data_IF_679260911198
#
_entry.id   IF_679260911198
#
_cell.length_a   1.000
_cell.length_b   1.000
_cell.length_c   1.000
_cell.angle_alpha   90.00
_cell.angle_beta   90.00
_cell.angle_gamma   90.00
#
_symmetry.space_group_name_H-M   'P 1'
#
loop_
_entity.id
_entity.type
_entity.pdbx_description
1 polymer ?
#
# COMPACT_ATOMS: atom_id res chain seq x y z
N UNK A 1 20.22 -70.19 8.42
CA UNK A 1 20.81 -68.91 7.45
C UNK A 1 20.35 -67.87 7.01
N UNK A 2 20.48 -66.83 7.62
CA UNK A 2 20.25 -65.34 6.95
C UNK A 2 20.67 -64.92 5.92
N UNK A 3 20.22 -64.23 4.77
CA UNK A 3 20.31 -63.80 3.69
C UNK A 3 20.37 -62.41 3.76
N UNK A 4 21.40 -61.14 3.87
CA UNK A 4 21.76 -59.85 3.98
C UNK A 4 21.65 -59.06 2.25
N UNK A 5 20.75 -57.69 2.83
CA UNK A 5 20.59 -57.60 1.03
C UNK A 5 21.65 -56.55 0.52
N UNK A 6 22.07 -56.09 -0.45
CA UNK A 6 23.02 -55.53 -1.17
C UNK A 6 22.97 -54.11 -1.03
N UNK A 7 24.08 -53.12 -1.25
CA UNK A 7 24.20 -51.59 -0.95
C UNK A 7 23.92 -51.32 -2.15
N UNK A 8 23.10 -50.13 -1.73
CA UNK A 8 22.67 -49.04 -3.18
C UNK A 8 23.75 -48.38 -3.05
N UNK A 9 23.95 -47.89 -4.38
CA UNK A 9 24.65 -46.84 -4.95
C UNK A 9 24.70 -45.40 -4.77
N UNK A 10 25.15 -44.95 -4.37
CA UNK A 10 25.28 -43.07 -4.12
C UNK A 10 24.73 -42.41 -5.89
N UNK A 11 23.74 -42.08 -5.76
CA UNK A 11 22.76 -41.06 -6.87
C UNK A 11 23.73 -39.86 -6.76
N UNK A 12 24.39 -39.93 -7.92
CA UNK A 12 25.06 -38.51 -8.12
C UNK A 12 24.32 -37.35 -8.98
N UNK A 13 23.72 -36.51 -8.56
CA UNK A 13 22.81 -35.51 -8.88
C UNK A 13 23.48 -34.23 -9.80
N UNK A 14 23.67 -34.61 -11.05
CA UNK A 14 24.60 -33.83 -11.61
C UNK A 14 23.25 -32.82 -12.47
N UNK A 15 23.77 -31.51 -11.49
CA UNK A 15 22.75 -30.48 -11.68
C UNK A 15 23.47 -29.52 -12.61
N UNK A 16 23.03 -29.50 -13.70
CA UNK A 16 23.13 -28.81 -14.84
C UNK A 16 23.57 -27.52 -15.09
N UNK A 17 24.12 -26.64 -15.01
CA UNK A 17 24.19 -25.13 -14.87
C UNK A 17 23.63 -24.44 -16.15
N UNK A 18 23.34 -24.56 -17.06
CA UNK A 18 22.38 -24.01 -18.20
C UNK A 18 21.24 -23.83 -17.96
N UNK A 19 20.56 -24.98 -17.08
CA UNK A 19 19.26 -24.45 -16.61
C UNK A 19 19.30 -24.06 -15.11
N UNK A 20 20.18 -23.80 -14.50
CA UNK A 20 20.15 -22.41 -13.51
C UNK A 20 19.91 -20.88 -13.93
N UNK A 21 20.64 -20.49 -15.11
CA UNK A 21 20.49 -19.23 -15.90
C UNK A 21 19.13 -19.14 -16.55
N UNK A 22 18.59 -20.10 -17.10
CA UNK A 22 17.01 -19.62 -17.53
C UNK A 22 16.38 -19.48 -16.54
N UNK A 23 16.91 -19.71 -15.37
CA UNK A 23 15.82 -19.38 -14.08
C UNK A 23 15.83 -18.26 -13.49
N UNK A 24 17.28 -17.18 -13.73
CA UNK A 24 17.73 -15.43 -13.89
C UNK A 24 16.65 -15.15 -14.51
N UNK A 25 16.99 -14.79 -15.77
CA UNK A 25 16.48 -14.07 -16.92
C UNK A 25 14.64 -14.42 -16.31
N UNK A 26 14.30 -15.39 -15.93
CA UNK A 26 12.57 -15.32 -15.43
C UNK A 26 12.21 -14.64 -13.85
N UNK A 27 13.25 -14.15 -13.18
CA UNK A 27 13.60 -13.35 -12.08
C UNK A 27 13.53 -11.66 -12.40
N UNK A 28 13.44 -11.17 -13.85
CA UNK A 28 13.06 -10.08 -14.05
C UNK A 28 10.95 -9.84 -14.08
N UNK A 29 10.47 -10.32 -12.95
CA UNK A 29 9.41 -10.03 -12.23
C UNK A 29 9.07 -8.32 -13.15
N UNK A 30 8.12 -8.48 -13.93
CA UNK A 30 7.70 -6.99 -14.23
C UNK A 30 6.33 -6.83 -12.68
N UNK A 31 7.28 -5.78 -11.91
CA UNK A 31 6.37 -5.14 -10.96
C UNK A 31 5.72 -4.52 -11.93
N UNK A 32 4.40 -5.15 -11.63
CA UNK A 32 3.04 -4.05 -11.66
C UNK A 32 3.45 -2.29 -11.17
N UNK A 33 3.91 -1.41 -12.23
CA UNK A 33 4.56 0.16 -12.05
C UNK A 33 3.80 0.51 -11.09
N UNK A 34 4.14 0.60 -9.57
CA UNK A 34 3.37 1.14 -8.54
C UNK A 34 3.09 2.82 -8.78
N UNK A 35 3.10 3.09 -10.08
CA UNK A 35 3.29 5.05 -10.36
C UNK A 35 2.47 5.14 -11.42
N UNK A 36 2.46 6.67 -11.85
CA UNK A 36 2.27 7.17 -13.04
C UNK A 36 2.94 8.34 -13.07
N UNK A 37 3.12 8.80 -14.47
CA UNK A 37 4.14 9.63 -14.48
C UNK A 37 3.10 10.67 -15.65
N UNK A 38 2.30 11.61 -14.95
CA UNK A 38 1.94 12.23 -16.17
C UNK A 38 2.72 13.28 -17.17
N UNK A 39 2.07 13.37 -18.97
CA UNK A 39 2.27 14.11 -19.41
C UNK A 39 2.35 15.48 -19.55
N UNK A 40 1.99 16.42 -17.92
CA UNK A 40 1.90 17.82 -18.22
C UNK A 40 2.76 18.99 -19.00
N UNK A 41 4.15 18.33 -18.91
CA UNK A 41 4.69 18.77 -18.77
C UNK A 41 6.26 18.03 -18.05
N UNK A 42 7.73 18.72 -18.57
CA UNK A 42 8.94 17.95 -18.07
C UNK A 42 9.61 19.41 -17.63
N UNK A 43 10.44 18.95 -15.95
CA UNK A 43 11.23 19.94 -15.75
C UNK A 43 12.89 19.59 -15.89
N UNK A 44 13.89 20.70 -16.06
CA UNK A 44 14.81 20.07 -16.07
C UNK A 44 15.86 20.02 -14.97
N UNK A 45 16.55 19.00 -14.95
CA UNK A 45 17.08 18.63 -13.77
C UNK A 45 17.99 19.08 -12.57
N UNK A 46 18.74 20.38 -13.00
CA UNK A 46 18.71 21.13 -12.40
C UNK A 46 18.39 22.54 -12.37
N UNK A 47 16.89 22.80 -12.42
CA UNK A 47 15.99 23.40 -12.56
C UNK A 47 15.85 23.32 -10.95
N UNK A 48 15.11 24.17 -10.37
CA UNK A 48 14.63 24.88 -8.95
C UNK A 48 13.11 23.95 -8.73
N UNK A 49 12.37 23.85 -9.62
CA UNK A 49 11.35 22.81 -9.59
C UNK A 49 11.98 21.27 -9.46
N UNK A 50 12.93 20.51 -9.87
CA UNK A 50 13.41 19.79 -9.38
C UNK A 50 14.04 19.29 -8.42
N UNK A 51 14.66 20.35 -7.43
CA UNK A 51 14.81 20.59 -5.73
C UNK A 51 13.78 20.58 -5.02
N UNK A 52 12.56 21.35 -5.51
CA UNK A 52 11.55 21.36 -4.42
C UNK A 52 11.12 20.27 -4.70
N UNK A 53 10.65 19.26 -5.55
CA UNK A 53 10.41 18.10 -5.75
C UNK A 53 10.60 17.42 -4.85
N UNK A 54 12.56 17.22 -5.30
CA UNK A 54 13.17 16.56 -4.15
C UNK A 54 12.58 16.52 -2.56
N UNK A 55 13.16 17.93 -2.30
CA UNK A 55 12.53 18.49 -0.99
C UNK A 55 11.50 18.10 -0.49
N UNK A 56 10.15 18.37 -0.92
CA UNK A 56 8.99 17.67 -0.77
C UNK A 56 8.52 16.74 -0.73
N UNK A 57 9.43 15.74 -1.41
CA UNK A 57 9.12 14.21 -1.40
C UNK A 57 9.83 13.62 -0.12
N UNK A 58 10.90 14.25 -0.12
CA UNK A 58 11.75 13.45 1.08
C UNK A 58 10.95 13.52 2.30
N UNK A 59 10.19 15.40 2.57
CA UNK A 59 9.96 15.48 3.72
C UNK A 59 8.65 14.30 3.97
N UNK A 60 8.23 14.28 3.32
CA UNK A 60 6.64 13.83 3.27
C UNK A 60 5.96 12.24 4.22
N UNK A 61 7.18 11.82 4.33
CA UNK A 61 6.81 10.71 5.48
C UNK A 61 6.81 11.23 7.10
N UNK A 62 7.32 11.75 7.24
CA UNK A 62 7.67 12.88 8.60
C UNK A 62 6.37 13.48 8.80
N UNK A 63 6.10 14.38 7.76
CA UNK A 63 4.85 15.39 7.32
C UNK A 63 3.62 14.34 7.81
N UNK A 64 3.17 13.45 7.29
CA UNK A 64 2.29 12.65 7.24
C UNK A 64 2.30 12.03 8.99
N UNK A 65 3.46 11.27 9.51
CA UNK A 65 3.46 10.53 10.65
C UNK A 65 2.85 11.96 11.48
N UNK A 66 3.32 12.91 11.67
CA UNK A 66 2.62 13.81 12.22
C UNK A 66 1.42 14.21 12.26
N UNK A 67 0.75 14.22 11.04
CA UNK A 67 -0.35 14.78 10.68
C UNK A 67 -1.84 13.39 10.83
N UNK A 68 -0.92 12.54 10.99
CA UNK A 68 -2.03 11.23 11.22
C UNK A 68 -2.17 10.51 9.94
N UNK A 69 -1.53 10.44 9.14
CA UNK A 69 -1.54 9.78 7.05
C UNK A 69 -2.31 10.39 6.76
N UNK A 70 -2.14 12.05 6.59
CA UNK A 70 -2.58 12.21 5.48
C UNK A 70 -1.75 13.65 5.27
N UNK A 71 -1.44 14.21 4.03
CA UNK A 71 -1.03 15.59 4.18
C UNK A 71 -1.11 16.26 2.80
N UNK A 72 -1.25 17.21 2.90
CA UNK A 72 -1.23 18.28 1.48
C UNK A 72 -0.59 19.97 1.98
N UNK A 73 0.74 19.96 1.00
CA UNK A 73 1.46 21.15 0.78
C UNK A 73 1.91 21.42 -0.16
N UNK A 74 3.06 22.71 -0.48
CA UNK A 74 3.61 23.01 -1.62
C UNK A 74 5.11 23.67 -1.19
N UNK A 75 6.09 23.81 -1.94
CA UNK A 75 7.11 23.95 -2.05
C UNK A 75 7.60 24.92 -3.27
N UNK A 76 7.95 25.74 -3.36
CA UNK A 76 8.93 26.93 -4.15
C UNK A 76 7.73 28.08 -4.29
N UNK A 77 8.76 29.17 -5.53
CA UNK A 77 7.57 30.21 -5.55
C UNK A 77 7.60 30.18 -7.49
N UNK A 78 6.50 30.75 -7.99
CA UNK A 78 5.93 30.88 -9.13
C UNK A 78 6.41 30.08 -9.92
N UNK A 79 6.72 29.86 -11.32
CA UNK A 79 6.55 28.22 -12.03
C UNK A 79 7.38 27.43 -11.37
N UNK A 80 8.55 27.24 -10.15
CA UNK A 80 8.58 25.92 -9.59
C UNK A 80 7.87 25.57 -8.36
N UNK A 81 6.61 26.38 -8.51
CA UNK A 81 6.00 25.35 -7.29
C UNK A 81 5.39 23.76 -7.13
N UNK A 82 5.93 23.17 -6.00
CA UNK A 82 5.70 21.77 -6.54
C UNK A 82 4.62 21.77 -5.54
N UNK A 83 2.99 20.86 -5.34
CA UNK A 83 1.71 20.69 -4.70
C UNK A 83 1.96 19.56 -5.00
N UNK A 84 2.13 18.78 -3.86
CA UNK A 84 1.57 17.64 -3.01
C UNK A 84 0.27 16.92 -2.07
N UNK A 85 0.05 16.38 -2.11
CA UNK A 85 -0.98 15.67 -1.67
C UNK A 85 -1.00 14.16 -1.45
N UNK A 86 -1.03 13.62 -0.35
CA UNK A 86 -0.72 12.38 0.12
C UNK A 86 -1.58 11.82 1.46
N UNK A 87 -2.08 10.08 1.06
CA UNK A 87 -2.54 9.92 2.30
C UNK A 87 -2.70 8.17 2.54
N UNK A 88 -2.68 7.73 3.56
CA UNK A 88 -2.36 6.33 3.70
C UNK A 88 -4.09 5.89 3.90
N UNK A 89 -4.12 4.75 4.04
CA UNK A 89 -5.39 3.83 4.37
C UNK A 89 -5.46 3.99 6.01
N UNK A 90 -6.95 4.37 6.39
CA UNK A 90 -6.79 4.53 7.73
C UNK A 90 -7.04 3.59 8.71
N UNK A 91 -6.72 2.43 8.67
CA UNK A 91 -6.41 1.73 9.40
C UNK A 91 -4.66 1.22 9.34
N UNK A 92 -4.23 1.83 8.84
CA UNK A 92 -2.82 1.58 8.83
C UNK A 92 -1.76 2.22 10.39
N UNK A 93 -1.43 1.41 10.84
CA UNK A 93 -0.35 1.60 11.41
C UNK A 93 0.67 2.98 11.24
N UNK A 94 1.28 4.02 11.85
CA UNK A 94 2.28 5.39 11.53
C UNK A 94 3.79 4.32 10.85
N UNK A 95 4.28 3.00 11.30
CA UNK A 95 4.86 2.63 10.56
C UNK A 95 4.98 1.92 9.54
N UNK A 96 3.49 1.45 9.22
CA UNK A 96 3.08 1.28 8.09
C UNK A 96 2.92 2.25 7.33
N UNK A 97 2.46 3.37 7.26
CA UNK A 97 2.15 4.42 6.70
C UNK A 97 3.17 5.22 6.22
N UNK A 98 4.45 5.30 6.82
CA UNK A 98 5.67 6.06 6.95
C UNK A 98 6.57 5.10 5.86
N UNK A 99 6.84 4.05 6.14
CA UNK A 99 7.36 2.89 4.87
C UNK A 99 6.59 2.78 3.52
N UNK A 100 5.34 2.75 3.42
CA UNK A 100 4.35 3.02 1.89
C UNK A 100 5.28 4.12 1.77
N UNK A 101 5.09 5.03 2.18
CA UNK A 101 5.14 6.61 1.84
C UNK A 101 6.63 7.18 1.44
N UNK A 102 7.44 6.77 1.97
CA UNK A 102 8.92 6.22 1.88
C UNK A 102 9.40 5.77 0.49
N UNK A 103 9.01 4.59 0.77
CA UNK A 103 9.25 4.08 -1.05
C UNK A 103 8.59 4.18 -2.11
N UNK A 104 7.24 4.38 -1.99
CA UNK A 104 6.51 5.58 -2.97
C UNK A 104 7.08 6.65 -3.05
N UNK A 105 7.31 7.73 -2.77
CA UNK A 105 8.34 8.91 -2.69
C UNK A 105 10.17 8.74 -3.46
N UNK A 106 10.99 7.40 -3.21
CA UNK A 106 11.44 7.15 -3.54
C UNK A 106 11.46 6.60 -5.08
N UNK A 107 10.37 5.96 -5.41
CA UNK A 107 9.85 5.75 -6.47
C UNK A 107 9.82 6.23 -7.38
N UNK A 108 8.82 7.53 -7.25
CA UNK A 108 8.27 8.52 -7.91
C UNK A 108 9.51 9.32 -8.21
N UNK A 109 10.60 9.39 -7.50
CA UNK A 109 11.88 10.43 -8.09
C UNK A 109 12.50 9.43 -9.05
N UNK A 110 12.84 8.45 -8.77
CA UNK A 110 13.62 7.37 -9.58
C UNK A 110 12.79 7.09 -11.25
N UNK A 111 11.75 6.79 -11.25
CA UNK A 111 10.49 6.14 -12.35
C UNK A 111 10.00 7.66 -13.21
N UNK A 112 9.71 8.41 -12.12
CA UNK A 112 9.60 9.82 -12.96
C UNK A 112 10.55 10.89 -13.11
N UNK A 113 11.39 10.54 -13.90
CA UNK A 113 12.94 11.37 -13.84
C UNK A 113 12.70 12.88 -14.17
N UNK A 114 11.82 13.09 -14.58
CA UNK A 114 11.73 14.97 -15.21
C UNK A 114 10.19 15.34 -15.68
N UNK A 115 9.40 14.82 -15.01
CA UNK A 115 7.52 15.09 -15.26
C UNK A 115 7.44 15.86 -14.02
N UNK A 116 6.71 17.04 -14.58
CA UNK A 116 6.08 17.97 -13.24
C UNK A 116 5.05 17.14 -12.80
N UNK A 117 4.01 16.03 -13.17
CA UNK A 117 2.95 15.11 -12.04
C UNK A 117 3.50 14.34 -11.91
N UNK A 118 3.08 13.76 -11.33
CA UNK A 118 3.00 11.77 -11.08
C UNK A 118 2.07 11.06 -9.75
N UNK A 119 1.60 10.26 -9.82
CA UNK A 119 1.06 9.77 -8.95
C UNK A 119 1.18 7.96 -8.45
N UNK A 120 1.23 7.91 -7.32
CA UNK A 120 1.40 6.69 -6.86
C UNK A 120 0.57 5.90 -5.67
N UNK A 121 0.34 4.77 -5.89
CA UNK A 121 -0.49 3.69 -4.52
C UNK A 121 0.41 3.31 -3.65
N UNK A 122 2.03 3.12 -3.99
CA UNK A 122 2.85 2.35 -3.17
C UNK A 122 2.53 0.96 -3.58
N UNK A 123 3.91 0.41 -2.75
CA UNK A 123 3.72 -1.38 -3.09
C UNK A 123 3.26 -2.07 -1.95
N UNK A 124 2.76 -1.28 -0.90
CA UNK A 124 2.26 -2.03 0.08
C UNK A 124 0.89 -2.23 0.28
N UNK A 125 0.91 -3.06 1.45
CA UNK A 125 -0.40 -3.68 1.51
C UNK A 125 -0.52 -3.47 3.42
N UNK A 126 -1.71 -2.57 3.47
CA UNK A 126 -2.22 -1.49 3.21
C UNK A 126 -1.25 -0.29 2.63
N UNK A 127 -2.14 0.08 1.01
CA UNK A 127 -1.55 1.57 0.29
C UNK A 127 -1.87 2.36 1.14
N UNK A 128 -1.08 3.21 -0.25
CA UNK A 128 -0.87 4.67 0.29
C UNK A 128 -0.76 5.71 -0.97
N UNK A 129 -1.79 6.39 -1.08
CA UNK A 129 -1.76 7.50 -2.20
C UNK A 129 -0.92 8.75 -1.84
N UNK A 130 0.26 8.93 -3.03
CA UNK A 130 1.07 9.91 -3.42
C UNK A 130 1.38 10.61 -4.70
N UNK A 131 0.55 12.06 -4.55
CA UNK A 131 0.56 12.66 -5.75
C UNK A 131 1.23 14.15 -5.83
N UNK A 132 2.13 14.32 -6.79
CA UNK A 132 2.55 15.64 -6.85
C UNK A 132 2.64 16.33 -8.57
N UNK A 133 2.26 17.66 -8.21
CA UNK A 133 1.94 18.40 -9.34
C UNK A 133 2.21 20.17 -9.25
N UNK A 134 2.72 20.49 -10.60
CA UNK A 134 3.37 21.64 -11.00
C UNK A 134 1.84 22.85 -10.94
N UNK A 135 0.80 22.42 -10.43
CA UNK A 135 -0.95 23.02 -10.48
C UNK A 135 -1.41 22.41 -9.35
N UNK A 136 -2.05 23.60 -8.76
CA UNK A 136 -3.41 23.12 -7.82
C UNK A 136 -3.95 21.66 -7.84
N UNK A 137 -3.47 21.09 -6.99
CA UNK A 137 -4.63 19.66 -7.01
C UNK A 137 -5.48 19.49 -5.92
N UNK A 138 -5.67 20.25 -4.64
CA UNK A 138 -7.01 20.11 -3.94
C UNK A 138 -8.41 20.48 -4.19
N UNK A 139 -9.10 19.36 -3.53
CA UNK A 139 -10.33 19.57 -3.98
C UNK A 139 -10.76 18.94 -4.82
N UNK A 140 -9.69 18.51 -5.76
CA UNK A 140 -10.40 18.12 -7.48
C UNK A 140 -10.26 16.31 -7.37
N UNK A 141 -11.63 16.04 -7.29
CA UNK A 141 -11.78 14.75 -7.64
C UNK A 141 -10.94 14.27 -9.09
N UNK A 142 -10.12 13.00 -9.00
CA UNK A 142 -9.64 12.50 -9.78
C UNK A 142 -9.11 10.96 -10.06
N UNK A 143 -9.83 10.36 -10.71
CA UNK A 143 -9.63 8.60 -10.48
C UNK A 143 -9.09 8.10 -11.71
N UNK A 144 -8.33 9.07 -12.65
CA UNK A 144 -7.36 8.28 -13.54
C UNK A 144 -6.13 8.73 -13.06
N UNK A 145 -5.45 7.39 -12.92
CA UNK A 145 -5.69 6.31 -13.64
C UNK A 145 -6.06 5.12 -12.46
N UNK A 146 -7.29 4.76 -12.49
CA UNK A 146 -7.01 3.41 -11.44
C UNK A 146 -6.12 2.38 -11.93
N UNK A 147 -6.53 1.59 -10.66
CA UNK A 147 -5.87 0.31 -10.83
C UNK A 147 -7.08 -0.83 -10.01
N UNK A 148 -7.08 -1.56 -10.80
CA UNK A 148 -8.24 -2.73 -10.52
C UNK A 148 -7.87 -3.83 -10.23
N UNK A 149 -8.42 -4.73 -9.31
CA UNK A 149 -7.70 -5.59 -9.19
C UNK A 149 -8.38 -6.94 -8.04
N UNK A 150 -8.67 -7.99 -8.47
CA UNK A 150 -9.41 -8.75 -8.05
C UNK A 150 -9.15 -10.28 -7.87
N UNK A 151 -9.35 -10.85 -6.54
CA UNK A 151 -9.21 -12.17 -6.18
C UNK A 151 -9.73 -13.48 -6.96
N UNK A 152 -9.10 -14.02 -7.50
CA UNK A 152 -9.61 -15.65 -8.25
C UNK A 152 -9.98 -16.50 -7.48
N UNK A 153 -11.29 -16.65 -8.23
CA UNK A 153 -12.66 -17.83 -8.06
C UNK A 153 -13.59 -16.82 -7.76
N UNK A 154 -14.83 -17.85 -8.07
CA UNK A 154 -16.29 -17.41 -8.13
C UNK A 154 -16.60 -17.18 -6.70
N UNK A 155 -17.81 -16.59 -6.81
CA UNK A 155 -18.37 -16.33 -5.36
C UNK A 155 -19.32 -17.48 -5.28
N UNK A 156 -19.28 -18.40 -4.18
CA UNK A 156 -19.94 -19.35 -3.88
C UNK A 156 -21.18 -19.24 -3.10
N UNK A 157 -22.06 -18.39 -3.94
CA UNK A 157 -23.66 -18.51 -3.60
C UNK A 157 -24.55 -17.86 -4.69
N UNK A 158 -26.03 -17.68 -4.75
CA UNK A 158 -26.79 -17.10 -6.30
C UNK A 158 -26.13 -15.71 -6.18
N UNK A 159 -25.70 -15.30 -7.39
CA UNK A 159 -25.25 -13.85 -7.68
C UNK A 159 -26.05 -12.62 -7.59
N UNK A 160 -27.27 -12.22 -7.44
CA UNK A 160 -28.21 -11.51 -7.60
C UNK A 160 -28.56 -11.47 -5.88
N UNK A 161 -28.83 -12.19 -4.86
CA UNK A 161 -28.71 -12.22 -3.79
C UNK A 161 -27.42 -11.78 -3.04
N UNK A 162 -26.01 -11.86 -3.69
CA UNK A 162 -24.95 -11.40 -3.39
C UNK A 162 -24.52 -10.21 -3.61
N UNK A 163 -25.30 -9.92 -5.17
CA UNK A 163 -24.95 -8.45 -5.18
C UNK A 163 -25.62 -7.23 -4.58
N UNK A 164 -27.14 -7.68 -4.20
CA UNK A 164 -28.17 -6.95 -2.99
C UNK A 164 -27.17 -7.09 -2.10
N UNK A 165 -26.79 -7.75 -1.38
CA UNK A 165 -25.69 -7.64 0.21
C UNK A 165 -24.99 -6.68 0.13
N UNK A 166 -23.86 -6.91 -1.15
CA UNK A 166 -22.57 -6.71 -1.48
C UNK A 166 -22.85 -4.51 -1.30
N UNK A 167 -23.82 -4.31 -2.45
CA UNK A 167 -24.05 -3.02 -2.47
C UNK A 167 -24.37 -2.17 -1.27
N UNK A 168 -25.48 -3.07 -1.15
CA UNK A 168 -25.82 -2.32 0.44
C UNK A 168 -25.04 -1.87 1.60
N UNK A 169 -23.72 -3.02 1.73
CA UNK A 169 -22.71 -2.95 2.86
C UNK A 169 -21.61 -1.60 1.71
N UNK A 170 -21.75 -1.67 0.43
CA UNK A 170 -20.53 -0.43 -0.08
C UNK A 170 -20.82 0.66 0.00
N UNK A 171 -22.28 0.66 -0.89
CA UNK A 171 -23.06 1.92 -0.29
C UNK A 171 -23.53 2.87 1.00
N UNK A 172 -23.34 1.68 1.66
CA UNK A 172 -23.89 2.43 3.45
C UNK A 172 -22.65 3.02 3.84
N UNK A 173 -21.22 2.40 3.43
CA UNK A 173 -19.99 2.87 4.16
C UNK A 173 -19.20 3.88 2.94
N UNK A 174 -19.88 3.68 1.96
CA UNK A 174 -19.53 5.17 1.32
C UNK A 174 -19.76 6.29 1.56
N UNK A 175 -21.35 6.31 1.67
CA UNK A 175 -22.10 7.49 2.91
C UNK A 175 -21.83 7.72 4.02
N UNK A 176 -20.88 6.91 4.87
CA UNK A 176 -20.22 7.55 5.89
C UNK A 176 -19.10 7.68 5.96
N UNK A 177 -17.51 7.30 5.04
CA UNK A 177 -16.42 8.16 5.15
C UNK A 177 -16.07 9.22 4.14
N UNK A 178 -18.18 9.29 3.33
CA UNK A 178 -17.93 10.47 2.47
C UNK A 178 -18.43 11.71 3.95
N UNK A 179 -18.43 11.01 4.69
CA UNK A 179 -19.00 11.85 6.08
C UNK A 179 -18.00 12.45 6.64
N UNK A 180 -16.60 12.16 6.71
CA UNK A 180 -15.44 11.81 7.41
C UNK A 180 -14.76 13.64 7.95
N UNK A 181 -13.93 13.43 8.21
CA UNK A 181 -13.30 14.74 8.08
C UNK A 181 -11.86 15.21 7.34
N UNK A 182 -11.83 16.60 7.68
CA UNK A 182 -10.20 16.81 7.13
C UNK A 182 -8.99 16.13 6.60
N UNK A 183 -9.14 15.46 8.27
CA UNK A 183 -8.05 14.51 8.69
C UNK A 183 -8.29 13.11 7.68
N UNK A 184 -9.20 12.09 7.81
CA UNK A 184 -9.78 11.17 7.60
C UNK A 184 -11.12 10.87 6.79
N UNK A 185 -11.54 10.16 6.19
CA UNK A 185 -12.45 9.96 5.95
C UNK A 185 -12.58 8.82 4.57
N UNK A 186 -12.63 7.96 5.57
CA UNK A 186 -12.56 6.22 6.09
C UNK A 186 -13.92 5.66 6.64
N UNK A 187 -14.28 4.40 5.99
CA UNK A 187 -15.23 3.93 6.99
C UNK A 187 -14.86 2.22 6.44
N UNK A 188 -14.93 1.29 7.23
CA UNK A 188 -14.69 0.24 7.03
C UNK A 188 -15.76 -0.92 7.85
N UNK A 189 -16.04 -1.94 7.51
CA UNK A 189 -17.32 -2.52 8.14
C UNK A 189 -17.55 -4.33 7.60
N UNK A 190 -18.18 -5.36 8.00
CA UNK A 190 -18.23 -6.49 7.54
C UNK A 190 -19.98 -6.55 7.72
N UNK A 191 -20.15 -7.89 6.95
CA UNK A 191 -22.22 -8.05 6.98
C UNK A 191 -21.52 -9.82 6.93
N UNK A 192 -22.44 -10.62 7.47
CA UNK A 192 -22.79 -12.10 7.38
C UNK A 192 -23.44 -12.44 6.15
N UNK A 193 -22.79 -13.41 5.21
CA UNK A 193 -24.08 -13.93 4.12
C UNK A 193 -24.36 -15.06 4.41
N UNK A 194 -25.92 -15.56 3.45
CA UNK A 194 -26.82 -16.09 3.53
C UNK A 194 -26.09 -17.73 4.03
N UNK A 195 -25.08 -17.76 3.49
CA UNK A 195 -24.01 -19.03 3.02
C UNK A 195 -23.37 -18.97 4.66
N UNK A 196 -23.70 -18.41 5.26
CA UNK A 196 -22.55 -18.51 6.63
C UNK A 196 -21.28 -17.96 6.21
N UNK A 197 -20.64 -17.41 5.37
CA UNK A 197 -19.68 -16.49 5.49
C UNK A 197 -19.79 -14.79 5.62
N UNK A 198 -18.51 -14.13 6.10
CA UNK A 198 -18.37 -12.79 5.94
C UNK A 198 -17.67 -12.61 4.61
N UNK A 199 -18.44 -10.87 4.34
CA UNK A 199 -17.94 -10.11 3.60
C UNK A 199 -17.54 -9.02 4.47
N UNK A 200 -16.12 -8.78 3.82
CA UNK A 200 -15.22 -7.74 4.72
C UNK A 200 -15.25 -6.49 3.71
N UNK A 201 -15.25 -5.36 3.66
CA UNK A 201 -15.15 -3.75 2.86
C UNK A 201 -14.80 -2.46 3.59
N UNK A 202 -13.88 -1.68 2.94
CA UNK A 202 -13.44 -0.48 3.24
C UNK A 202 -13.62 0.24 2.31
N UNK A 203 -13.82 1.49 2.64
CA UNK A 203 -14.01 2.45 1.49
C UNK A 203 -13.08 4.02 1.79
N UNK A 204 -12.45 4.79 0.97
CA UNK A 204 -11.89 5.47 1.60
C UNK A 204 -11.73 6.76 0.60
N UNK A 205 -12.08 8.16 0.27
CA UNK A 205 -11.38 8.90 -0.14
C UNK A 205 -10.22 10.00 0.15
N UNK A 206 -9.92 10.96 -0.20
CA UNK A 206 -8.92 11.78 0.04
C UNK A 206 -9.57 12.73 0.94
N UNK A 207 -8.86 13.36 2.19
CA UNK A 207 -9.55 14.22 2.84
C UNK A 207 -10.09 15.36 2.90
N UNK A 208 -9.44 16.27 1.75
CA UNK A 208 -9.41 17.68 1.16
C UNK A 208 -10.89 17.09 0.32
N UNK A 209 -10.94 16.35 -0.52
CA UNK A 209 -12.46 16.34 -1.06
C UNK A 209 -13.71 17.06 -0.27
N UNK A 210 -14.75 17.31 -1.28
CA UNK A 210 -16.33 17.81 -0.40
C UNK A 210 -16.44 16.42 -0.31
N UNK A 211 -17.64 16.62 0.37
CA UNK A 211 -18.48 15.26 0.79
C UNK A 211 -18.95 14.55 -0.25
N UNK A 212 -19.65 15.57 -1.48
CA UNK A 212 -20.08 14.83 -2.48
C UNK A 212 -18.96 14.72 -3.43
N UNK A 213 -17.99 15.08 -3.68
CA UNK A 213 -17.13 14.85 -4.71
C UNK A 213 -16.48 12.93 -4.17
N UNK A 214 -16.45 13.20 -2.55
CA UNK A 214 -16.00 12.20 -2.18
C UNK A 214 -16.53 10.65 -2.30
N UNK A 215 -18.21 10.95 -1.90
CA UNK A 215 -19.36 10.22 -2.15
C UNK A 215 -19.12 9.45 -3.66
N UNK A 216 -19.18 10.37 -4.66
CA UNK A 216 -19.49 10.14 -6.12
C UNK A 216 -17.78 9.50 -6.59
N UNK A 217 -16.43 9.58 -5.86
CA UNK A 217 -15.48 9.10 -6.31
C UNK A 217 -15.55 7.59 -5.36
N UNK A 218 -15.94 7.42 -4.44
CA UNK A 218 -16.31 6.13 -3.87
C UNK A 218 -17.51 4.97 -4.49
N UNK A 219 -18.50 5.85 -5.10
CA UNK A 219 -19.74 5.19 -5.86
C UNK A 219 -19.24 4.43 -7.35
N UNK A 220 -18.73 5.58 -7.80
CA UNK A 220 -17.73 5.13 -8.93
C UNK A 220 -16.56 3.80 -8.92
N UNK A 221 -15.90 4.09 -8.07
CA UNK A 221 -14.59 2.91 -7.58
C UNK A 221 -15.70 1.56 -6.80
N UNK A 222 -17.60 1.64 -6.65
CA UNK A 222 -18.00 0.55 -6.56
C UNK A 222 -18.37 0.32 -7.57
N UNK A 223 -18.85 1.03 -8.54
CA UNK A 223 -19.31 0.17 -10.40
C UNK A 223 -18.08 0.18 -11.12
N UNK A 224 -16.97 0.42 -10.92
CA UNK A 224 -15.40 0.36 -11.86
C UNK A 224 -15.21 -1.37 -11.34
N UNK A 225 -15.61 -1.89 -10.42
CA UNK A 225 -15.39 -3.04 -9.19
C UNK A 225 -16.66 -4.35 -10.45
N UNK A 226 -17.66 -3.53 -10.13
CA UNK A 226 -18.92 -4.45 -10.86
C UNK A 226 -18.63 -4.31 -12.49
N UNK A 227 -18.28 -3.40 -13.19
CA UNK A 227 -18.04 -3.32 -14.84
C UNK A 227 -16.69 -4.44 -15.29
N UNK A 228 -15.45 -4.27 -14.23
CA UNK A 228 -13.83 -5.13 -14.29
C UNK A 228 -14.12 -6.77 -13.99
N UNK A 229 -14.98 -6.92 -13.04
CA UNK A 229 -14.63 -7.84 -11.84
C UNK A 229 -15.99 -8.41 -11.25
N UNK A 230 -16.66 -8.53 -11.54
CA UNK A 230 -18.56 -9.18 -10.57
C UNK A 230 -18.16 -10.57 -10.84
N UNK A 231 -19.11 -11.16 -9.80
CA UNK A 231 -18.72 -12.56 -9.48
C UNK A 231 -17.82 -13.28 -8.75
N UNK A 232 -16.19 -12.62 -8.63
CA UNK A 232 -15.07 -12.83 -7.37
C UNK A 232 -15.01 -12.83 -6.20
N UNK A 233 -14.31 -13.64 -5.72
CA UNK A 233 -14.20 -13.45 -4.68
C UNK A 233 -13.63 -12.05 -3.39
N UNK A 234 -13.11 -11.21 -4.33
CA UNK A 234 -13.36 -10.02 -3.16
C UNK A 234 -12.25 -9.25 -4.56
N UNK A 235 -11.44 -7.90 -3.84
CA UNK A 235 -11.30 -7.11 -5.11
C UNK A 235 -10.79 -5.46 -4.42
N UNK A 236 -10.00 -4.61 -5.18
CA UNK A 236 -9.58 -3.73 -4.84
C UNK A 236 -9.51 -2.70 -6.05
N UNK A 237 -10.26 -1.35 -6.40
CA UNK A 237 -10.31 -0.59 -6.62
C UNK A 237 -9.75 0.73 -6.42
N UNK A 238 -8.89 1.17 -6.96
CA UNK A 238 -7.36 2.32 -6.38
C UNK A 238 -7.39 3.27 -7.25
N UNK A 239 -7.63 4.71 -7.07
CA UNK A 239 -7.53 5.69 -8.07
C UNK A 239 -6.97 6.98 -7.28
N UNK A 240 -6.18 8.10 -7.74
CA UNK A 240 -5.80 9.26 -7.05
C UNK A 240 -6.42 10.23 -5.78
N UNK A 241 -7.47 9.69 -6.00
CA UNK A 241 -8.67 9.80 -5.04
C UNK A 241 -9.28 9.26 -4.10
N UNK A 242 -9.40 8.21 -4.29
CA UNK A 242 -10.51 6.75 -3.41
C UNK A 242 -9.77 5.38 -3.53
N UNK A 243 -9.81 5.05 -2.21
CA UNK A 243 -9.28 3.08 -2.33
C UNK A 243 -10.99 2.50 -1.81
N UNK A 244 -11.43 1.43 -2.40
CA UNK A 244 -12.50 0.60 -2.36
C UNK A 244 -11.72 -0.61 -2.26
N UNK A 245 -12.12 -1.49 -1.05
CA UNK A 245 -11.15 -2.87 -1.10
C UNK A 245 -12.77 -3.69 -0.35
N UNK A 246 -12.84 -5.37 -0.86
CA UNK A 246 -13.66 -6.06 0.03
C UNK A 246 -12.98 -7.30 -0.42
N UNK A 247 -13.45 -8.04 0.34
CA UNK A 247 -13.54 -9.49 0.44
C UNK A 247 -14.08 -10.50 1.34
N UNK A 248 -13.93 -11.94 0.74
CA UNK A 248 -14.41 -12.51 1.80
C UNK A 248 -13.54 -13.28 3.06
N UNK A 249 -12.04 -12.86 2.82
CA UNK A 249 -11.22 -12.69 3.78
C UNK A 249 -10.93 -11.70 4.19
N UNK A 250 -10.54 -12.16 6.06
CA UNK A 250 -10.04 -10.51 6.39
C UNK A 250 -8.83 -9.98 6.13
N UNK A 251 -8.95 -8.59 6.21
CA UNK A 251 -8.18 -8.14 5.59
C UNK A 251 -7.71 -6.46 5.88
N UNK A 252 -8.52 -6.11 7.37
CA UNK A 252 -8.36 -5.69 7.95
C UNK A 252 -7.56 -4.98 9.31
N UNK A 253 -6.57 -4.09 9.35
CA UNK A 253 -5.80 -4.30 10.15
C UNK A 253 -6.06 -4.05 11.69
N UNK A 254 -7.38 -3.43 11.64
CA UNK A 254 -7.94 -3.26 13.17
C UNK A 254 -9.15 -3.75 12.71
N UNK A 255 -9.96 -4.44 13.77
CA UNK A 255 -10.87 -5.25 14.08
C UNK A 255 -12.41 -4.34 13.95
N UNK A 256 -13.35 -4.59 12.90
CA UNK A 256 -14.72 -3.38 13.01
C UNK A 256 -15.54 -3.52 13.67
N UNK A 257 -15.19 -4.63 14.84
CA UNK A 257 -16.61 -4.75 15.48
C UNK A 257 -16.12 -4.39 17.11
N UNK A 258 -15.04 -3.23 16.91
CA UNK A 258 -15.09 -2.09 18.32
C UNK A 258 -15.71 -0.81 17.69
N UNK A 259 -16.42 0.03 17.81
CA UNK A 259 -16.52 0.96 17.80
C UNK A 259 -15.66 2.02 18.60
N UNK A 260 -15.05 3.32 18.48
CA UNK A 260 -14.07 4.11 19.30
C UNK A 260 -15.29 4.59 20.31
N UNK A 261 -15.41 3.47 21.76
CA UNK A 261 -15.91 3.71 22.47
C UNK A 261 -15.79 5.43 22.94
N UNK A 262 -16.78 6.12 23.50
CA UNK A 262 -16.64 7.73 23.95
C UNK A 262 -15.52 7.69 25.25
N UNK A 263 -14.61 8.37 24.97
CA UNK A 263 -14.02 8.76 26.22
C UNK A 263 -15.01 9.67 27.10
N UNK A 264 -15.19 8.48 28.06
CA UNK A 264 -16.21 8.91 29.76
C UNK A 264 -15.14 9.85 30.15
N UNK A 265 -15.81 11.19 30.09
CA UNK A 265 -14.72 12.24 30.41
C UNK A 265 -14.94 12.22 32.00
N UNK A 266 -13.41 11.26 32.25
CA UNK A 266 -13.01 11.02 33.70
C UNK A 266 -12.87 12.27 34.33
N UNK A 267 -13.86 12.54 35.53
CA UNK A 267 -14.24 13.56 36.64
C UNK A 267 -12.91 14.09 36.88
N UNK A 268 -12.52 15.23 36.70
CA UNK A 268 -11.16 15.69 36.96
C UNK A 268 -11.17 15.85 38.52
N UNK A 269 -10.48 14.81 39.16
CA UNK A 269 -10.09 14.81 41.11
C UNK A 269 -9.10 16.25 41.03
N UNK A 270 -9.01 17.12 42.18
CA UNK A 270 -8.19 18.43 42.19
C UNK A 270 -6.69 17.64 42.06
N UNK A 271 -5.93 18.88 41.53
CA UNK A 271 -4.52 18.42 41.80
C UNK A 271 -3.65 17.94 42.76
N UNK A 272 -3.28 17.01 43.29
CA UNK A 272 -2.50 16.56 44.54
C UNK A 272 -0.94 17.22 44.48
N UNK A 273 -0.38 17.65 45.82
CA UNK A 273 0.89 18.55 45.85
C UNK A 273 2.28 17.82 45.25
N UNK A 274 3.01 18.51 44.41
CA UNK A 274 4.39 17.33 44.10
C UNK A 274 5.43 17.11 44.85
N UNK A 275 5.50 15.78 44.73
CA UNK A 275 6.84 15.65 45.87
C UNK A 275 8.11 16.04 44.97
N UNK A 276 8.87 16.68 45.65
CA UNK A 276 10.55 17.36 45.07
C UNK A 276 11.83 16.39 45.12
N UNK A 277 12.38 16.21 44.21
CA UNK A 277 13.97 15.18 44.22
C UNK A 277 13.96 14.45 43.74
N UNK A 278 14.37 13.81 42.69
CA UNK A 278 15.27 12.92 42.84
C UNK A 278 16.46 12.89 41.38
N UNK A 279 17.22 12.38 41.54
CA UNK A 279 18.80 12.72 40.82
C UNK A 279 19.66 10.86 40.93
N UNK A 280 20.76 11.16 40.25
CA UNK A 280 20.97 11.16 39.03
C UNK A 280 21.35 10.24 37.53
N UNK A 281 21.47 9.70 36.26
CA UNK A 281 22.34 10.13 35.92
C UNK A 281 22.04 10.52 33.97
N UNK A 282 23.08 10.84 33.31
CA UNK A 282 23.06 10.76 31.58
C UNK A 282 23.85 9.82 31.46
N UNK A 283 23.51 8.87 30.14
CA UNK A 283 24.07 7.65 29.42
C UNK A 283 24.59 8.26 28.14
N UNK A 284 25.65 8.73 27.48
CA UNK A 284 25.94 8.53 26.51
C UNK A 284 26.00 8.14 25.57
N UNK A 285 25.36 7.50 24.74
CA UNK A 285 25.90 6.84 23.46
C UNK A 285 25.92 7.20 21.96
N UNK A 286 27.48 7.06 22.09
CA UNK A 286 27.78 7.71 20.86
C UNK A 286 27.79 6.20 19.39
N UNK A 287 27.29 6.33 18.22
CA UNK A 287 27.28 5.42 16.98
C UNK A 287 28.37 6.25 16.29
N UNK A 288 29.60 5.59 15.61
CA UNK A 288 30.23 5.74 14.52
C UNK A 288 29.65 5.05 13.45
N UNK A 289 29.41 5.90 12.10
CA UNK A 289 28.97 5.13 11.41
C UNK A 289 30.27 5.30 9.96
N UNK A 290 30.62 4.34 9.55
CA UNK A 290 31.75 4.55 8.34
C UNK A 290 31.40 3.07 7.59
N UNK A 291 30.78 3.25 6.41
CA UNK A 291 30.80 2.72 5.32
C UNK A 291 30.27 3.50 4.22
N UNK A 292 31.05 4.46 3.09
CA UNK A 292 31.00 4.67 2.01
C UNK A 292 30.63 4.05 0.81
N UNK A 293 29.70 3.68 0.30
CA UNK A 293 29.29 3.40 -1.12
C UNK A 293 29.63 3.85 -2.43
N UNK A 294 30.18 3.08 -3.08
CA UNK A 294 30.66 4.01 -4.50
C UNK A 294 29.36 4.03 -5.38
N UNK A 295 29.51 5.39 -5.92
CA UNK A 295 28.48 5.14 -7.84
C UNK A 295 29.38 4.11 -8.38
N UNK A 296 27.94 3.83 -9.07
CA UNK A 296 28.24 3.01 -10.88
C UNK A 296 27.00 4.12 -11.18
N UNK A 297 26.83 4.58 -11.97
CA UNK A 297 26.13 5.00 -13.60
C UNK A 297 25.65 3.92 -14.12
N UNK A 298 24.37 3.79 -14.51
CA UNK A 298 24.65 3.48 -16.00
C UNK A 298 23.17 4.09 -16.20
N UNK A 299 23.20 4.47 -17.56
CA UNK A 299 22.09 5.53 -18.87
C UNK A 299 21.51 4.30 -19.54
N UNK A 300 20.64 3.96 -19.67
CA UNK A 300 19.67 3.72 -20.43
C UNK A 300 18.66 4.61 -21.30
N UNK A 301 19.20 5.69 -22.62
CA UNK A 301 17.46 5.65 -22.94
C UNK A 301 16.64 4.81 -23.66
N UNK A 302 15.24 5.39 -23.71
CA UNK A 302 14.53 4.86 -24.79
C UNK A 302 13.50 5.56 -24.83
N UNK A 303 13.34 5.65 -26.23
CA UNK A 303 11.87 7.42 -26.53
C UNK A 303 10.62 6.62 -26.31
N UNK A 304 9.62 7.53 -26.76
CA UNK A 304 8.27 7.57 -26.19
C UNK A 304 7.42 7.47 -27.47
N UNK A 305 6.39 6.86 -27.79
CA UNK A 305 5.20 6.39 -28.25
C UNK A 305 4.08 5.87 -27.75
N UNK A 306 2.87 6.00 -27.77
CA UNK A 306 1.81 5.83 -26.77
C UNK A 306 1.43 3.93 -27.85
N UNK A 307 1.29 3.48 -26.36
CA UNK A 307 0.47 1.95 -26.77
C UNK A 307 -0.57 1.65 -26.16
N UNK A 308 -2.01 1.36 -26.98
CA UNK A 308 -3.01 1.48 -25.92
C UNK A 308 -2.77 -0.20 -24.85
N UNK A 309 -2.89 0.17 -23.35
CA UNK A 309 -2.62 -0.83 -22.27
C UNK A 309 -4.38 -1.39 -22.47
N UNK A 310 -4.03 -2.64 -22.76
CA UNK A 310 -5.09 -3.87 -21.99
C UNK A 310 -4.92 -4.14 -21.02
N UNK A 311 -6.13 -4.67 -20.14
CA UNK A 311 -6.09 -5.77 -19.25
C UNK A 311 -4.63 -6.61 -18.89
N UNK A 312 -3.71 -6.23 -17.77
CA UNK A 312 -2.89 -7.21 -17.27
C UNK A 312 -3.03 -7.72 -16.07
N UNK A 313 -2.96 -9.05 -16.31
CA UNK A 313 -3.22 -10.38 -15.12
C UNK A 313 -2.19 -10.66 -14.73
N UNK A 314 -1.89 -10.76 -13.04
CA UNK A 314 -1.06 -11.27 -12.64
C UNK A 314 -1.23 -12.72 -13.15
N UNK A 315 -0.70 -13.99 -13.90
CA UNK A 315 -0.39 -14.90 -13.69
C UNK A 315 0.01 -15.79 -12.61
N UNK A 316 -0.65 -16.02 -12.00
CA UNK A 316 -0.13 -16.93 -10.34
C UNK A 316 -0.13 -18.27 -10.85
N UNK A 317 1.55 -18.85 -11.25
CA UNK A 317 2.01 -20.56 -11.71
C UNK A 317 1.79 -21.71 -10.52
N UNK A 318 0.69 -22.60 -10.89
CA UNK A 318 0.47 -23.28 -10.28
C UNK A 318 1.67 -24.12 -9.67
N UNK A 319 2.44 -24.31 -9.30
CA UNK A 319 3.15 -25.59 -9.35
C UNK A 319 2.46 -26.76 -8.03
N UNK A 320 1.46 -27.37 -9.25
CA UNK A 320 1.28 -28.40 -8.34
C UNK A 320 2.49 -30.05 -8.06
N UNK A 321 2.31 -30.03 -7.03
CA UNK A 321 3.06 -31.29 -6.83
C UNK A 321 4.75 -31.35 -6.11
N UNK A 322 5.13 -30.81 -4.75
CA UNK A 322 6.11 -31.42 -4.14
C UNK A 322 5.97 -30.94 -2.69
N UNK A 323 5.78 -32.20 -2.56
CA UNK A 323 5.95 -32.43 -0.55
C UNK A 323 7.87 -32.51 -0.20
N UNK A 324 7.48 -31.25 0.30
CA UNK A 324 9.19 -31.24 0.98
C UNK A 324 8.33 -31.31 2.62
N UNK A 325 8.83 -32.40 3.27
CA UNK A 325 8.78 -32.68 4.36
C UNK A 325 9.71 -31.85 5.53
N UNK A 326 10.02 -31.00 6.39
CA UNK A 326 11.03 -30.44 6.70
C UNK A 326 10.78 -30.21 8.41
N UNK A 327 12.09 -32.01 8.80
CA UNK A 327 12.14 -32.09 10.27
C UNK A 327 12.72 -30.76 11.15
N UNK A 328 11.57 -30.43 12.09
CA UNK A 328 12.29 -29.49 13.28
C UNK A 328 12.65 -30.35 13.90
N UNK A 329 14.19 -30.04 14.03
CA UNK A 329 15.23 -30.63 14.97
C UNK A 329 15.54 -29.39 16.17
N UNK A 330 14.97 -30.06 17.32
CA UNK A 330 14.88 -28.97 18.88
C UNK A 330 16.65 -29.18 19.37
N UNK A 331 17.17 -27.92 19.16
CA UNK A 331 18.56 -27.74 19.62
C UNK A 331 18.16 -27.19 21.19
N UNK A 332 18.49 -28.02 21.88
CA UNK A 332 18.44 -27.90 23.93
C UNK A 332 19.28 -27.21 23.76
N UNK A 333 19.91 -25.75 24.58
CA UNK A 333 21.05 -25.38 25.26
C UNK A 333 21.20 -26.03 26.47
N UNK A 334 21.85 -27.11 26.92
CA UNK A 334 22.59 -27.25 28.59
C UNK A 334 23.45 -26.12 28.65
N UNK A 335 23.07 -25.41 30.24
CA UNK A 335 24.27 -25.14 31.12
C UNK A 335 24.34 -25.76 31.64
N UNK A 336 25.73 -26.02 32.18
CA UNK A 336 26.55 -26.15 33.60
C UNK A 336 28.23 -26.50 33.07
N UNK A 337 28.80 -26.26 34.13
CA UNK A 337 28.47 -26.60 35.52
C UNK A 337 28.13 -24.33 35.85
#
# INVERSE_FOLDING_TARGET
MSAQPPPIPPFRLRLRLPSVLLCLDMLTFDLSDAYYCYGTGNFTATGDYAKNRELILSTLPSDMATNGGFYSGNVGNGSNIVYVLSFCRGDSSNDTCFKCISSAAEELMVKCPNQKAAFSWGTGDPPCIIRYSNAPIYGVKQMFPPLELYRAGDIPMDQDQFDQIWRNLTEALAARASMGTSKLKFAAGSTILPNLQTVYALLQCSPDLSRVDCDSCLVECINDYQECCHGRLGGTVETPSCIFRWDLYPFLESNPSNPPQPTTASKIDPPAPSPSNAQVSNGWFNFTVTGGLRFINYNSHSESTPATYGKVLPNICEIAGLHVSMAISRATIFGHP
#
